data_IF_773913191625
#
_entry.id   IF_773913191625
#
_cell.length_a   1.000
_cell.length_b   1.000
_cell.length_c   1.000
_cell.angle_alpha   90.00
_cell.angle_beta   90.00
_cell.angle_gamma   90.00
#
_symmetry.space_group_name_H-M   'P 1'
#
loop_
_entity.id
_entity.type
_entity.pdbx_description
1 polymer ?
#
# COMPACT_ATOMS: atom_id res chain seq x y z
N UNK A 1 2.36 -13.25 13.40
CA UNK A 1 3.00 -12.08 12.48
C UNK A 1 2.67 -12.82 11.17
N UNK A 2 1.79 -11.93 9.76
CA UNK A 2 2.10 -12.70 9.20
C UNK A 2 3.42 -12.20 7.96
N UNK A 3 4.53 -13.12 7.69
CA UNK A 3 5.56 -12.87 6.95
C UNK A 3 5.45 -11.83 5.82
N UNK A 4 6.35 -10.78 6.53
CA UNK A 4 6.14 -9.50 5.20
C UNK A 4 7.87 -9.69 4.36
N UNK A 5 7.57 -9.99 3.20
CA UNK A 5 9.03 -10.15 2.44
C UNK A 5 8.92 -8.78 1.36
N UNK A 6 9.81 -8.27 1.50
CA UNK A 6 10.29 -6.96 0.92
C UNK A 6 10.57 -7.71 -0.17
N UNK A 7 10.06 -7.18 -1.84
CA UNK A 7 10.77 -8.01 -2.87
C UNK A 7 11.55 -6.59 -3.47
N UNK A 8 11.47 -5.37 -3.27
CA UNK A 8 12.20 -4.39 -3.86
C UNK A 8 11.54 -3.45 -2.85
N UNK A 9 12.99 -2.22 -2.42
CA UNK A 9 12.87 -1.05 -1.62
C UNK A 9 13.54 -0.14 -2.72
N UNK A 10 13.31 1.05 -3.65
CA UNK A 10 13.54 1.71 -4.54
C UNK A 10 14.18 2.88 -3.04
N UNK A 11 15.52 3.23 -2.89
CA UNK A 11 15.88 3.82 -1.95
C UNK A 11 15.74 5.75 -2.74
N UNK A 12 15.78 5.44 -4.04
CA UNK A 12 16.02 7.27 -4.94
C UNK A 12 14.94 6.59 -5.96
N UNK A 13 14.64 8.17 -6.19
CA UNK A 13 13.69 8.32 -7.20
C UNK A 13 14.56 8.28 -8.36
N UNK A 14 14.19 7.43 -9.65
CA UNK A 14 14.91 6.95 -10.45
C UNK A 14 14.99 7.92 -11.94
N UNK A 15 14.22 8.96 -12.07
CA UNK A 15 15.24 10.35 -12.47
C UNK A 15 15.42 11.14 -11.92
N UNK A 16 15.60 11.77 -10.70
CA UNK A 16 16.78 12.81 -10.69
C UNK A 16 17.32 12.18 -9.49
N UNK A 17 17.12 11.23 -8.76
CA UNK A 17 17.99 10.49 -7.69
C UNK A 17 17.73 11.01 -6.20
N UNK A 18 16.97 12.14 -5.97
CA UNK A 18 16.28 12.19 -4.61
C UNK A 18 16.16 11.22 -3.88
N UNK A 19 16.90 11.24 -2.55
CA UNK A 19 16.34 10.42 -1.94
C UNK A 19 14.81 9.79 -1.23
N UNK A 20 14.42 11.21 -1.08
CA UNK A 20 13.14 11.66 -0.39
C UNK A 20 12.14 11.93 -1.22
N UNK A 21 10.73 11.61 -0.35
CA UNK A 21 9.22 11.59 -1.43
C UNK A 21 8.67 12.29 -0.35
N UNK A 22 7.38 13.00 -1.14
CA UNK A 22 6.64 14.20 0.07
C UNK A 22 6.08 13.56 0.77
N UNK A 23 5.20 12.30 0.81
CA UNK A 23 4.83 11.97 2.06
C UNK A 23 5.83 11.34 2.91
N UNK A 24 6.88 10.83 2.81
CA UNK A 24 8.08 10.67 3.91
C UNK A 24 8.76 11.87 4.50
N UNK A 25 8.70 13.13 3.80
CA UNK A 25 9.03 14.66 4.01
C UNK A 25 7.80 14.57 5.46
N UNK A 26 6.64 14.95 4.96
CA UNK A 26 5.50 15.34 5.67
C UNK A 26 5.34 13.89 7.13
N UNK A 27 5.69 12.90 6.75
CA UNK A 27 5.65 12.09 7.97
C UNK A 27 6.44 12.23 9.13
N UNK A 28 7.66 12.40 9.06
CA UNK A 28 8.74 12.57 9.29
C UNK A 28 8.31 13.41 10.89
N UNK A 29 7.67 14.62 10.81
CA UNK A 29 7.40 14.81 12.47
C UNK A 29 6.67 14.22 13.29
N UNK A 30 5.24 13.14 12.14
CA UNK A 30 4.99 12.45 12.64
C UNK A 30 5.18 11.51 13.93
N UNK A 31 6.17 10.72 12.85
CA UNK A 31 6.97 9.47 13.12
C UNK A 31 7.73 10.12 14.92
N UNK A 32 8.30 11.35 14.74
CA UNK A 32 9.02 11.80 15.80
C UNK A 32 8.72 11.81 17.17
N UNK A 33 7.18 12.42 16.95
CA UNK A 33 5.76 12.61 17.92
C UNK A 33 5.31 11.50 18.20
N UNK A 34 5.64 10.26 17.52
CA UNK A 34 5.72 9.34 18.13
C UNK A 34 3.66 8.76 17.66
N UNK A 35 3.23 9.56 17.37
CA UNK A 35 1.79 9.70 16.52
C UNK A 35 1.85 8.19 15.13
N UNK A 36 2.82 8.05 14.85
CA UNK A 36 3.19 6.95 13.88
C UNK A 36 4.50 6.02 14.04
N UNK A 37 4.27 5.20 14.04
CA UNK A 37 5.28 4.34 14.31
C UNK A 37 6.29 4.32 13.52
N UNK A 38 7.71 4.30 14.06
CA UNK A 38 8.61 4.53 13.69
C UNK A 38 9.34 3.87 12.14
N UNK A 39 8.87 2.86 12.12
CA UNK A 39 8.88 1.43 11.52
C UNK A 39 7.73 1.29 10.36
N UNK A 40 6.55 2.03 10.31
CA UNK A 40 5.72 2.03 9.39
C UNK A 40 5.78 2.70 8.23
N UNK A 41 5.82 2.14 7.04
CA UNK A 41 6.17 2.75 5.54
C UNK A 41 5.34 3.56 5.14
N UNK A 42 5.47 4.88 4.80
CA UNK A 42 4.50 6.00 4.61
C UNK A 42 4.57 6.00 3.24
N UNK A 43 3.31 5.84 1.96
CA UNK A 43 3.67 6.11 1.00
C UNK A 43 2.19 6.81 0.22
N UNK A 44 2.51 7.96 -0.89
CA UNK A 44 0.90 8.26 -1.47
C UNK A 44 0.18 7.51 -1.19
N UNK A 45 0.23 6.15 -1.98
CA UNK A 45 -1.15 5.37 -2.49
C UNK A 45 -0.25 3.93 -2.46
N UNK A 46 -1.36 3.27 -1.91
CA UNK A 46 -1.11 1.23 -2.11
C UNK A 46 -1.60 0.89 -3.23
N UNK A 47 -1.12 0.37 -3.55
CA UNK A 47 -2.00 -0.81 -4.55
C UNK A 47 -2.09 -2.58 -3.70
N UNK A 48 -2.83 -3.29 -4.48
CA UNK A 48 -2.52 -4.88 -4.06
C UNK A 48 -2.98 -5.15 -4.75
N UNK A 49 -2.24 -6.60 -5.13
CA UNK A 49 -2.35 -7.07 -6.09
C UNK A 49 -2.48 -9.03 -5.69
N UNK A 50 -3.63 -9.92 -5.72
CA UNK A 50 -3.34 -11.28 -5.31
C UNK A 50 -2.22 -11.93 -6.28
N UNK A 51 -1.58 -12.49 -6.26
CA UNK A 51 -0.69 -12.87 -6.73
C UNK A 51 -0.75 -14.65 -7.54
N UNK A 52 -1.80 -15.01 -6.47
CA UNK A 52 -2.50 -16.16 -7.39
C UNK A 52 -3.79 -16.13 -6.45
N UNK A 53 -4.74 -16.64 -7.62
CA UNK A 53 -6.21 -16.82 -6.47
C UNK A 53 -6.21 -17.94 -5.82
N UNK A 54 -7.66 -17.10 -5.17
CA UNK A 54 -7.91 -18.42 -3.89
C UNK A 54 -8.42 -19.57 -4.16
N UNK A 55 -7.97 -20.27 -3.86
CA UNK A 55 -8.86 -21.86 -3.51
C UNK A 55 -9.84 -22.35 -2.56
N UNK A 56 -10.81 -23.34 -3.05
CA UNK A 56 -11.79 -23.11 -1.91
C UNK A 56 -11.62 -23.74 -0.49
N UNK A 57 -10.18 -23.54 -0.37
CA UNK A 57 -9.72 -23.89 1.24
C UNK A 57 -8.63 -22.75 1.73
N UNK A 58 -8.12 -21.93 0.75
CA UNK A 58 -7.66 -20.77 1.22
C UNK A 58 -7.78 -20.21 2.32
N UNK A 59 -7.21 -20.16 3.15
CA UNK A 59 -7.80 -19.15 4.79
C UNK A 59 -6.79 -18.04 4.18
N UNK A 60 -5.76 -17.90 3.37
CA UNK A 60 -4.75 -16.38 3.06
C UNK A 60 -4.57 -16.80 1.66
N UNK A 61 -4.19 -15.68 0.71
CA UNK A 61 -3.68 -15.53 -0.21
C UNK A 61 -2.60 -14.42 -0.29
N UNK A 62 -1.24 -14.83 -0.89
CA UNK A 62 -0.21 -14.38 -1.05
C UNK A 62 -0.46 -12.71 -1.65
N UNK A 63 -0.46 -11.60 -1.17
CA UNK A 63 -0.76 -10.21 -2.19
C UNK A 63 0.26 -9.63 -2.32
N UNK A 64 0.70 -9.18 -3.47
CA UNK A 64 2.01 -8.47 -3.79
C UNK A 64 1.21 -7.17 -3.41
N UNK A 65 1.85 -6.28 -2.64
CA UNK A 65 1.80 -4.63 -2.33
C UNK A 65 2.53 -4.02 -3.20
N UNK A 66 2.32 -2.85 -3.53
CA UNK A 66 3.43 -1.91 -4.54
C UNK A 66 2.46 -0.66 -4.14
N UNK A 67 3.59 -0.17 -3.16
CA UNK A 67 3.83 1.61 -2.29
C UNK A 67 4.34 2.87 -3.68
N UNK A 68 3.27 3.71 -3.64
CA UNK A 68 3.86 4.58 -5.07
C UNK A 68 4.49 5.89 -4.03
N UNK A 69 4.73 6.36 -4.25
CA UNK A 69 5.24 7.92 -3.83
C UNK A 69 5.36 9.07 -4.67
N UNK A 70 5.50 9.99 -4.63
CA UNK A 70 6.24 11.78 -5.54
C UNK A 70 7.07 12.00 -4.58
N UNK A 71 8.38 11.96 -5.78
CA UNK A 71 9.24 12.69 -5.69
C UNK A 71 9.69 14.05 -5.04
N UNK A 72 10.22 14.46 -3.97
CA UNK A 72 9.96 15.68 -2.89
C UNK A 72 10.21 16.63 -4.19
N UNK A 73 11.38 16.12 -4.93
CA UNK A 73 12.38 17.27 -6.14
C UNK A 73 11.80 17.40 -7.65
N UNK A 74 11.58 16.70 -7.94
CA UNK A 74 10.82 16.36 -9.47
C UNK A 74 9.45 15.77 -9.69
N UNK A 75 8.62 16.03 -8.78
CA UNK A 75 7.20 15.47 -8.84
C UNK A 75 6.87 13.92 -9.40
N UNK A 76 7.87 13.21 -9.71
CA UNK A 76 7.37 12.09 -10.36
C UNK A 76 6.81 10.97 -9.29
N UNK A 77 5.80 10.43 -9.84
CA UNK A 77 4.83 9.33 -9.00
C UNK A 77 6.28 8.06 -9.53
N UNK A 78 6.20 7.24 -8.31
CA UNK A 78 7.10 5.72 -9.17
C UNK A 78 6.67 5.13 -8.03
N UNK A 79 7.16 3.58 -7.86
CA UNK A 79 7.28 3.20 -6.83
C UNK A 79 8.11 2.82 -6.18
N UNK A 80 7.81 3.01 -5.28
CA UNK A 80 8.90 3.20 -3.82
C UNK A 80 9.52 1.80 -3.23
N UNK A 81 8.53 0.94 -2.74
CA UNK A 81 8.73 -0.18 -2.14
C UNK A 81 7.76 -1.32 -2.86
N UNK A 82 7.97 -2.65 -3.00
CA UNK A 82 7.04 -3.72 -3.18
C UNK A 82 7.00 -4.69 -2.24
N UNK A 83 6.74 -5.29 -1.80
CA UNK A 83 6.19 -6.42 -0.59
C UNK A 83 5.21 -7.39 -0.60
N UNK A 84 5.47 -8.31 -0.02
CA UNK A 84 4.52 -9.76 -0.06
C UNK A 84 3.86 -10.19 0.93
N UNK A 85 2.78 -10.03 1.24
CA UNK A 85 2.46 -10.45 2.75
C UNK A 85 1.34 -11.83 2.46
N UNK A 86 0.82 -12.22 3.39
CA UNK A 86 0.26 -13.56 3.12
C UNK A 86 -1.23 -12.64 3.56
N UNK A 87 -2.32 -12.46 3.28
CA UNK A 87 -3.73 -11.64 3.27
C UNK A 87 -4.69 -12.56 3.68
N UNK A 88 -5.04 -12.64 4.89
CA UNK A 88 -6.15 -13.70 5.21
C UNK A 88 -7.44 -13.07 4.52
N UNK A 89 -8.34 -14.19 3.39
CA UNK A 89 -9.14 -13.86 2.12
C UNK A 89 -10.57 -13.15 2.96
N UNK A 90 -11.13 -13.33 4.36
CA UNK A 90 -11.76 -12.63 5.02
C UNK A 90 -11.91 -10.57 4.41
N UNK A 91 -10.94 -10.21 3.66
CA UNK A 91 -10.79 -9.06 3.97
C UNK A 91 -10.81 -8.49 2.16
N UNK A 92 -11.34 -9.19 1.74
CA UNK A 92 -11.86 -9.38 0.13
C UNK A 92 -13.33 -8.87 -0.41
N UNK A 93 -13.90 -9.19 0.35
CA UNK A 93 -15.34 -8.66 -0.03
C UNK A 93 -15.86 -7.26 0.74
N UNK A 94 -15.39 -6.46 0.55
CA UNK A 94 -15.34 -4.35 0.95
C UNK A 94 -15.03 -4.01 -0.38
N UNK A 95 -15.64 -4.57 -1.30
CA UNK A 95 -15.63 -4.14 -2.74
C UNK A 95 -16.61 -4.18 -4.27
N UNK A 96 -18.26 -4.36 -3.31
CA UNK A 96 -18.98 -4.96 -4.13
C UNK A 96 -20.36 -4.22 -2.97
N UNK A 97 -20.45 -3.49 -2.52
CA UNK A 97 -21.43 -3.09 -1.82
C UNK A 97 -22.11 -1.29 -1.63
N UNK A 98 -22.17 -0.83 -3.17
CA UNK A 98 -23.00 0.17 -3.52
C UNK A 98 -24.18 -0.14 -3.30
N UNK A 99 -24.50 1.11 -2.93
CA UNK A 99 -26.46 1.06 -2.15
C UNK A 99 -27.24 0.12 -3.41
N UNK A 100 -28.26 -0.63 -3.31
CA UNK A 100 -29.43 -1.20 -4.48
C UNK A 100 -30.01 0.33 -4.85
N UNK A 101 -29.70 0.59 -5.95
CA UNK A 101 -30.58 1.72 -6.45
C UNK A 101 -31.50 1.23 -7.16
N UNK A 102 -32.71 1.50 -6.00
CA UNK A 102 -33.90 1.18 -6.72
C UNK A 102 -34.55 0.58 -5.23
N UNK A 103 -35.33 1.80 -4.23
CA UNK A 103 -36.13 1.61 -3.41
C UNK A 103 -36.69 3.13 -3.26
N UNK A 104 -36.73 3.55 -4.10
CA UNK A 104 -37.89 4.87 -4.30
C UNK A 104 -38.94 4.85 -3.39
N UNK A 105 -39.52 5.78 -2.12
CA UNK A 105 -40.83 6.07 -2.11
C UNK A 105 -41.76 5.92 -3.01
N UNK A 106 -42.84 5.20 -3.47
CA UNK A 106 -43.66 5.72 -4.21
C UNK A 106 -45.22 4.63 -4.15
#
# INVERSE_FOLDING_TARGET
>A
MADVKIITDILKCPNCGCPDTVNRAAAAPYKEDGRIPKDAYVAHSVTNKMIVPPTKVSLSVPTLFIYMDICLDCGILYATRAEQRDVPIKYQMAGGGGPPRGAGFG
#
